data_IF_759195100765
#
_entry.id   IF_759195100765
#
_cell.length_a   1.000
_cell.length_b   1.000
_cell.length_c   1.000
_cell.angle_alpha   90.00
_cell.angle_beta   90.00
_cell.angle_gamma   90.00
#
_symmetry.space_group_name_H-M   'P 1'
#
loop_
_entity.id
_entity.type
_entity.pdbx_description
1 polymer ?
#
# COMPACT_ATOMS: atom_id res chain seq x y z
N UNK A 1 0.24 8.15 -3.13
CA UNK A 1 0.87 6.52 -2.10
C UNK A 1 2.61 6.38 -2.77
N UNK A 2 2.37 6.42 -3.88
CA UNK A 2 4.27 6.23 -4.13
C UNK A 2 5.20 7.49 -3.47
N UNK A 3 4.70 8.58 -3.78
CA UNK A 3 5.76 9.84 -3.00
C UNK A 3 5.91 9.43 -1.26
N UNK A 4 5.01 8.67 -0.90
CA UNK A 4 4.57 8.42 0.74
C UNK A 4 5.59 7.37 0.94
N UNK A 5 6.05 6.01 0.51
CA UNK A 5 6.27 5.00 0.71
C UNK A 5 7.81 5.43 0.19
N UNK A 6 8.14 6.29 -0.83
CA UNK A 6 9.64 6.46 -1.26
C UNK A 6 10.41 7.31 -0.05
N UNK A 7 9.42 8.56 0.29
CA UNK A 7 10.05 9.18 1.39
C UNK A 7 9.96 8.55 2.56
N UNK A 8 9.25 7.67 3.12
CA UNK A 8 9.57 7.04 4.66
C UNK A 8 10.55 5.74 4.72
N UNK A 9 10.82 5.06 2.92
CA UNK A 9 11.81 4.41 3.50
C UNK A 9 13.51 5.38 3.12
N UNK A 10 13.24 6.33 2.53
CA UNK A 10 14.21 7.34 2.68
C UNK A 10 14.43 7.83 3.82
N UNK A 11 13.75 8.06 4.46
CA UNK A 11 14.14 8.06 6.47
C UNK A 11 14.42 7.24 7.15
N UNK A 12 14.66 5.89 6.52
CA UNK A 12 15.26 4.94 7.65
C UNK A 12 13.76 4.33 8.30
N UNK A 13 12.61 4.44 7.57
CA UNK A 13 12.04 3.49 8.11
C UNK A 13 11.94 2.11 7.96
N UNK A 14 11.61 1.13 8.69
CA UNK A 14 12.23 -0.75 8.23
C UNK A 14 10.74 -0.89 7.72
N UNK A 15 9.74 -0.88 8.32
CA UNK A 15 8.50 -1.38 8.29
C UNK A 15 7.23 -0.43 7.91
N UNK A 16 6.63 -0.36 7.05
CA UNK A 16 5.22 0.05 6.55
C UNK A 16 3.90 -1.05 6.90
N UNK A 17 3.00 -0.63 7.30
CA UNK A 17 1.59 -0.83 7.70
C UNK A 17 0.42 -0.89 6.95
N UNK A 18 -0.04 -1.58 6.09
CA UNK A 18 -1.33 -1.05 6.00
C UNK A 18 -2.63 -2.03 6.71
N UNK A 19 -3.78 -1.36 7.20
CA UNK A 19 -4.71 -1.86 8.18
C UNK A 19 -6.20 -1.76 7.26
N UNK A 20 -6.88 -2.20 7.06
CA UNK A 20 -8.25 -2.16 6.39
C UNK A 20 -8.83 -2.95 6.62
N UNK A 21 -10.46 -2.76 6.75
CA UNK A 21 -11.38 -3.72 7.21
C UNK A 21 -11.67 -5.35 5.96
N UNK A 22 -11.91 -6.02 6.83
CA UNK A 22 -11.71 -7.01 5.96
C UNK A 22 -12.65 -7.50 4.85
N UNK A 23 -13.73 -7.04 5.05
CA UNK A 23 -15.01 -6.77 3.78
C UNK A 23 -14.60 -5.57 2.97
N UNK A 24 -13.37 -5.10 3.28
CA UNK A 24 -13.03 -3.77 1.87
C UNK A 24 -12.14 -4.14 0.96
N UNK A 25 -12.50 -5.43 0.02
CA UNK A 25 -11.60 -5.59 -0.88
C UNK A 25 -10.53 -4.80 -1.91
N UNK A 26 -11.44 -4.16 -1.91
CA UNK A 26 -10.81 -2.87 -2.56
C UNK A 26 -10.08 -2.28 -2.05
N UNK A 27 -9.78 -1.88 -0.51
CA UNK A 27 -8.66 -1.23 -0.18
C UNK A 27 -7.42 -2.12 0.10
N UNK A 28 -7.84 -3.79 0.14
CA UNK A 28 -6.78 -4.51 0.03
C UNK A 28 -5.92 -5.07 -1.04
N UNK A 29 -7.14 -4.95 -2.46
CA UNK A 29 -6.91 -5.03 -3.57
C UNK A 29 -5.64 -3.94 -4.00
N UNK A 30 -5.72 -2.63 -3.23
CA UNK A 30 -5.21 -1.23 -3.40
C UNK A 30 -3.50 -1.59 -2.96
N UNK A 31 -3.47 -2.29 -1.78
CA UNK A 31 -2.45 -2.61 -1.09
C UNK A 31 -1.49 -3.66 -1.82
N UNK A 32 -2.33 -4.46 -2.10
CA UNK A 32 -1.69 -5.83 -2.86
C UNK A 32 -0.66 -5.49 -4.02
N UNK A 33 -1.45 -4.45 -5.03
CA UNK A 33 -0.96 -3.70 -6.08
C UNK A 33 -0.20 -2.97 -5.80
N UNK A 34 0.40 -2.17 -4.62
CA UNK A 34 1.46 -1.78 -4.44
C UNK A 34 2.39 -2.64 -3.66
N UNK A 35 2.56 -3.49 -3.67
CA UNK A 35 3.44 -4.22 -2.70
C UNK A 35 3.70 -5.02 -1.56
N UNK A 36 2.25 -4.62 -0.78
CA UNK A 36 2.42 -4.92 0.40
C UNK A 36 1.59 -6.59 0.70
N UNK A 37 2.33 -7.10 1.43
CA UNK A 37 2.07 -8.47 1.48
C UNK A 37 1.22 -8.72 2.87
N UNK A 38 0.22 -9.59 2.69
CA UNK A 38 -0.92 -9.95 3.90
C UNK A 38 -0.38 -10.67 4.79
N UNK A 39 -0.09 -10.69 6.24
CA UNK A 39 0.37 -11.18 7.26
C UNK A 39 -0.51 -11.33 8.31
N UNK A 40 -1.97 -11.01 8.21
CA UNK A 40 -3.33 -11.79 9.29
C UNK A 40 -4.07 -10.81 9.06
N UNK A 41 -5.19 -11.38 10.28
CA UNK A 41 -6.79 -10.69 10.22
C UNK A 41 -6.58 -10.81 11.86
N UNK A 42 -6.77 -9.44 11.79
CA UNK A 42 -7.26 -9.36 13.46
C UNK A 42 -8.78 -9.30 13.98
N UNK A 43 -9.27 -10.65 14.27
CA UNK A 43 -10.66 -10.65 14.49
C UNK A 43 -11.14 -10.14 16.05
N UNK A 44 -12.27 -9.62 15.55
CA UNK A 44 -12.58 -8.51 16.61
C UNK A 44 -11.98 -7.51 16.84
N UNK A 45 -11.22 -6.79 15.71
CA UNK A 45 -10.61 -5.27 16.48
C UNK A 45 -11.33 -4.26 17.24
N UNK A 46 -12.22 -4.43 16.46
CA UNK A 46 -13.31 -3.11 16.99
C UNK A 46 -14.94 -2.98 16.51
N UNK A 47 -15.16 -2.41 17.14
CA UNK A 47 -17.14 -2.32 16.83
C UNK A 47 -16.84 -0.66 15.97
N UNK A 48 -17.74 -0.99 15.06
CA UNK A 48 -17.78 0.21 14.10
C UNK A 48 -19.27 0.06 13.28
N UNK A 49 -20.17 1.20 13.49
CA UNK A 49 -21.61 1.17 12.54
C UNK A 49 -22.20 -0.20 12.38
N UNK A 50 -22.57 -0.30 14.19
CA UNK A 50 -23.46 -1.52 14.61
C UNK A 50 -22.67 -3.03 14.12
N UNK A 51 -21.75 -2.47 14.00
CA UNK A 51 -20.92 -4.34 13.67
C UNK A 51 -19.52 -4.61 14.28
N UNK A 52 -19.15 -6.19 14.23
CA UNK A 52 -18.04 -6.01 15.12
C UNK A 52 -17.00 -6.31 13.84
N UNK A 53 -16.03 -5.90 13.69
CA UNK A 53 -15.04 -5.52 12.16
C UNK A 53 -14.10 -6.25 12.62
N UNK A 54 -13.62 -7.28 11.65
CA UNK A 54 -12.10 -7.53 11.81
C UNK A 54 -11.54 -6.76 11.05
N UNK A 55 -9.68 -6.87 11.26
CA UNK A 55 -8.86 -5.88 10.28
C UNK A 55 -7.96 -6.45 9.77
N UNK A 56 -7.57 -6.92 8.46
CA UNK A 56 -6.59 -7.07 7.73
C UNK A 56 -5.45 -6.26 8.04
N UNK A 57 -4.48 -7.21 8.07
CA UNK A 57 -3.13 -6.50 8.30
C UNK A 57 -1.92 -6.96 7.27
N UNK A 58 -1.42 -5.79 6.52
CA UNK A 58 -0.73 -5.95 5.35
C UNK A 58 0.60 -5.04 5.45
N UNK A 59 1.73 -5.97 5.31
CA UNK A 59 3.14 -4.71 5.73
C UNK A 59 3.62 -5.10 4.46
N UNK A 60 4.99 -3.96 4.25
CA UNK A 60 5.50 -3.57 3.32
C UNK A 60 6.94 -3.90 4.00
N UNK A 61 8.23 -4.56 4.11
CA UNK A 61 9.21 -4.12 4.37
C UNK A 61 10.87 -3.53 3.79
N UNK A 62 11.68 -2.95 4.13
CA UNK A 62 12.83 -2.01 3.17
C UNK A 62 13.47 -2.72 2.44
N UNK A 63 13.04 -4.19 2.08
CA UNK A 63 14.16 -5.22 1.71
C UNK A 63 13.43 -5.71 0.37
N UNK A 64 11.95 -5.62 0.56
CA UNK A 64 10.54 -5.96 -0.53
C UNK A 64 10.53 -4.93 -1.14
N UNK A 65 10.82 -3.60 -0.81
CA UNK A 65 10.60 -1.82 -1.18
C UNK A 65 11.71 -1.86 -2.20
N UNK A 66 12.76 -2.21 -2.08
CA UNK A 66 13.56 -1.95 -3.83
C UNK A 66 13.14 -2.70 -4.75
N UNK A 67 12.54 -3.67 -4.60
CA UNK A 67 11.75 -4.24 -5.62
C UNK A 67 10.14 -3.77 -6.46
N UNK A 68 9.55 -3.05 -5.48
CA UNK A 68 8.32 -2.42 -5.47
C UNK A 68 8.72 -1.08 -6.59
N UNK A 69 9.74 0.10 -5.52
CA UNK A 69 9.88 0.87 -5.97
C UNK A 69 10.11 0.96 -7.36
N UNK A 70 11.25 -0.19 -8.03
CA UNK A 70 11.64 -0.16 -9.57
C UNK A 70 10.36 -0.11 -10.07
N UNK A 71 9.71 -1.05 -10.16
CA UNK A 71 8.22 -1.28 -11.09
C UNK A 71 7.58 -0.16 -10.87
N UNK A 72 7.44 0.63 -10.08
CA UNK A 72 6.52 1.86 -9.82
C UNK A 72 7.11 2.81 -10.34
N UNK A 73 8.48 2.93 -10.25
CA UNK A 73 9.31 4.13 -11.01
C UNK A 73 9.24 4.45 -12.73
N UNK A 74 9.29 2.89 -12.92
CA UNK A 74 8.80 3.02 -14.31
C UNK A 74 7.60 2.87 -14.84
N UNK A 75 6.83 2.97 -14.20
CA UNK A 75 4.95 3.17 -14.42
C UNK A 75 4.65 4.88 -14.60
N UNK A 76 5.50 5.10 -13.23
CA UNK A 76 4.80 6.90 -13.11
C UNK A 76 5.43 7.73 -13.92
N UNK A 77 6.85 7.22 -14.05
CA UNK A 77 7.46 7.68 -15.45
C UNK A 77 6.58 8.24 -16.83
N UNK A 78 6.16 7.24 -17.16
CA UNK A 78 5.36 6.89 -18.23
C UNK A 78 4.03 7.49 -18.47
N UNK A 79 3.71 7.74 -17.18
CA UNK A 79 2.35 8.76 -16.93
C UNK A 79 2.14 9.79 -17.17
N UNK A 80 3.18 10.56 -16.36
CA UNK A 80 3.79 12.10 -16.46
C UNK A 80 3.76 12.72 -18.00
N UNK A 81 5.38 11.69 -18.45
CA UNK A 81 5.14 12.40 -20.00
C UNK A 81 4.17 12.24 -20.57
N UNK A 82 3.00 11.33 -20.80
CA UNK A 82 1.93 11.46 -21.44
C UNK A 82 1.06 13.37 -21.45
N UNK A 83 0.90 13.65 -19.89
CA UNK A 83 0.34 14.89 -20.33
C UNK A 83 0.77 15.96 -20.92
N UNK A 84 2.07 15.83 -21.18
CA UNK A 84 3.17 17.13 -22.05
C UNK A 84 2.95 16.63 -23.21
N UNK A 85 2.03 16.95 -24.18
CA UNK A 85 2.50 16.55 -25.55
C UNK A 85 0.71 16.91 -26.34
N UNK A 86 1.63 18.36 -27.03
CA UNK A 86 0.63 18.61 -28.27
C UNK A 86 -1.38 18.75 -28.25
N UNK A 87 -1.94 19.85 -27.65
CA UNK A 87 -2.40 20.73 -28.36
C UNK A 87 -2.82 22.19 -27.36
#
# INVERSE_FOLDING_TARGET
>A
MWLLLKNAFEQGYRRLEWKCDSMNIASRRAAERLGFTWEGCLRQKMVRKGRTRDSDQLSIIDSECRSVMRRCAHGWRRRILMVTGDR
#
